data_IF_045030041991
#
_entry.id   IF_045030041991
#
_cell.length_a   1.000
_cell.length_b   1.000
_cell.length_c   1.000
_cell.angle_alpha   90.00
_cell.angle_beta   90.00
_cell.angle_gamma   90.00
#
_symmetry.space_group_name_H-M   'P 1'
#
loop_
_entity.id
_entity.type
_entity.pdbx_description
1 polymer ?
#
# COMPACT_ATOMS: atom_id res chain seq x y z
N UNK A 1 19.50 5.78 -17.77
CA UNK A 1 17.88 5.89 -16.74
C UNK A 1 18.01 5.68 -14.97
N UNK A 2 17.35 6.20 -14.69
CA UNK A 2 17.14 6.73 -13.29
C UNK A 2 15.55 6.32 -12.81
N UNK A 3 15.54 6.24 -11.62
CA UNK A 3 14.27 6.22 -10.93
C UNK A 3 13.23 7.07 -11.25
N UNK A 4 12.04 7.11 -11.59
CA UNK A 4 11.01 8.04 -11.02
C UNK A 4 10.58 8.26 -9.97
N UNK A 5 9.80 9.56 -9.50
CA UNK A 5 9.06 10.47 -8.78
C UNK A 5 7.79 10.60 -9.22
N UNK A 6 6.71 9.82 -9.54
CA UNK A 6 5.50 9.93 -10.10
C UNK A 6 3.99 10.31 -9.67
N UNK A 7 3.79 11.74 -9.31
CA UNK A 7 2.66 11.77 -8.21
C UNK A 7 1.58 12.89 -9.20
N UNK A 8 0.58 11.66 -9.54
CA UNK A 8 -0.53 12.09 -9.65
C UNK A 8 -1.47 13.24 -9.31
N UNK A 9 -1.46 13.35 -7.98
CA UNK A 9 -2.04 14.22 -7.02
C UNK A 9 -1.78 15.40 -7.08
N UNK A 10 -0.21 15.75 -7.10
CA UNK A 10 0.31 16.87 -7.88
C UNK A 10 0.67 17.42 -9.54
N UNK A 11 -0.09 16.76 -10.10
CA UNK A 11 0.01 16.26 -11.89
C UNK A 11 1.58 16.59 -11.87
N UNK A 12 2.59 16.02 -11.28
CA UNK A 12 3.45 15.98 -11.99
C UNK A 12 4.63 14.86 -11.58
N UNK A 13 5.75 14.49 -12.58
CA UNK A 13 6.56 13.65 -12.37
C UNK A 13 7.96 13.83 -12.15
N UNK A 14 8.74 13.73 -11.84
CA UNK A 14 10.66 14.06 -11.56
C UNK A 14 11.37 13.01 -11.76
N UNK A 15 12.80 13.26 -12.54
CA UNK A 15 13.35 12.38 -12.61
C UNK A 15 14.56 12.87 -12.89
N UNK A 16 15.61 12.04 -12.74
CA UNK A 16 17.74 12.83 -13.58
C UNK A 16 17.88 12.51 -14.43
N UNK A 17 18.25 13.38 -14.72
CA UNK A 17 18.60 12.82 -16.69
C UNK A 17 20.50 12.53 -16.67
N UNK A 18 20.77 12.11 -17.33
CA UNK A 18 22.27 11.43 -17.72
C UNK A 18 23.40 13.11 -17.66
N UNK A 19 22.80 14.37 -17.35
CA UNK A 19 23.79 15.13 -17.10
C UNK A 19 23.18 15.70 -15.47
N UNK A 20 22.56 14.87 -14.62
CA UNK A 20 22.38 14.61 -13.63
C UNK A 20 21.30 16.38 -13.21
N UNK A 21 20.55 16.65 -13.93
CA UNK A 21 19.89 17.67 -13.59
C UNK A 21 18.10 16.94 -13.39
N UNK A 22 17.49 17.70 -12.11
CA UNK A 22 16.10 17.22 -11.87
C UNK A 22 14.98 17.71 -13.07
N UNK A 23 14.78 16.45 -14.28
CA UNK A 23 13.60 17.10 -15.10
C UNK A 23 12.26 16.97 -13.97
N UNK A 24 11.20 18.22 -14.15
CA UNK A 24 10.16 18.10 -14.29
C UNK A 24 9.00 17.78 -15.18
N UNK A 25 8.25 17.14 -15.33
CA UNK A 25 7.11 17.00 -16.39
C UNK A 25 5.80 17.39 -15.64
N UNK A 26 4.48 17.95 -16.51
CA UNK A 26 3.51 17.84 -16.30
C UNK A 26 2.46 16.79 -16.34
N UNK A 27 2.02 15.88 -15.57
CA UNK A 27 1.29 15.05 -15.84
C UNK A 27 -0.65 15.50 -15.83
N UNK A 28 -1.63 15.22 -16.88
CA UNK A 28 -3.21 15.40 -17.12
C UNK A 28 -3.44 14.40 -17.51
N UNK A 29 -4.18 13.96 -17.04
CA UNK A 29 -5.33 13.21 -17.15
C UNK A 29 -4.40 11.92 -17.47
N UNK A 30 -3.94 11.02 -16.44
CA UNK A 30 -3.16 9.90 -16.40
C UNK A 30 -3.47 9.28 -14.62
N UNK A 31 -4.22 8.07 -15.33
CA UNK A 31 -4.87 6.86 -14.30
C UNK A 31 -3.58 5.66 -14.22
N UNK A 32 -2.62 5.81 -15.44
CA UNK A 32 -1.81 4.60 -15.26
C UNK A 32 -0.61 5.22 -15.29
N UNK A 33 0.27 4.81 -14.28
CA UNK A 33 1.78 4.68 -14.06
C UNK A 33 2.51 3.13 -14.09
N UNK A 34 3.71 3.05 -15.11
CA UNK A 34 4.99 2.15 -15.03
C UNK A 34 5.78 2.80 -14.72
N UNK A 35 6.65 2.39 -13.52
CA UNK A 35 7.93 2.45 -13.09
C UNK A 35 8.81 1.97 -14.05
N UNK A 36 10.40 1.88 -13.74
CA UNK A 36 11.35 1.65 -14.34
C UNK A 36 11.61 0.20 -13.90
N UNK A 37 13.29 0.37 -14.18
CA UNK A 37 14.03 -0.94 -13.92
C UNK A 37 14.37 -0.63 -11.84
N UNK A 38 14.28 0.42 -11.55
CA UNK A 38 14.79 0.86 -10.11
C UNK A 38 13.91 1.40 -9.25
N UNK A 39 13.91 1.73 -8.29
CA UNK A 39 13.40 2.10 -7.02
C UNK A 39 12.65 3.63 -7.39
N UNK A 40 11.34 3.17 -7.27
CA UNK A 40 10.63 4.13 -7.62
C UNK A 40 9.44 4.31 -6.85
N UNK A 41 8.93 5.96 -7.04
CA UNK A 41 8.00 6.33 -6.27
C UNK A 41 6.91 6.86 -7.06
N UNK A 42 5.57 6.04 -6.84
CA UNK A 42 4.28 5.86 -7.69
C UNK A 42 3.30 6.48 -6.94
N UNK A 43 2.13 7.62 -7.41
CA UNK A 43 1.80 8.21 -6.07
C UNK A 43 0.67 8.37 -7.42
N UNK A 44 -0.99 7.87 -7.11
CA UNK A 44 -2.01 8.18 -7.26
C UNK A 44 -2.69 9.09 -7.14
N UNK A 45 -3.78 9.37 -7.35
CA UNK A 45 -4.64 10.83 -7.36
C UNK A 45 -5.91 9.73 -6.64
N UNK A 46 -7.22 11.03 -6.44
CA UNK A 46 -8.53 10.79 -6.30
C UNK A 46 -9.39 9.90 -7.21
N UNK A 47 -9.09 8.98 -8.47
CA UNK A 47 -9.52 8.52 -8.91
C UNK A 47 -9.23 7.20 -9.25
N UNK A 48 -9.68 6.15 -9.49
CA UNK A 48 -9.01 4.44 -9.49
C UNK A 48 -8.27 4.71 -10.85
N UNK A 49 -7.12 4.50 -10.13
CA UNK A 49 -5.59 4.64 -10.79
C UNK A 49 -4.74 2.77 -10.87
N UNK A 50 -4.19 2.64 -11.88
CA UNK A 50 -3.30 1.45 -12.11
C UNK A 50 -1.92 1.82 -11.86
N UNK A 51 -0.88 1.16 -10.67
CA UNK A 51 0.47 1.76 -10.28
C UNK A 51 1.51 0.46 -10.61
N UNK A 52 1.87 0.10 -11.34
CA UNK A 52 2.90 -0.91 -11.72
C UNK A 52 4.61 -0.63 -11.24
N UNK A 53 5.50 -1.02 -10.38
CA UNK A 53 6.87 -0.32 -10.29
C UNK A 53 7.88 -1.08 -11.14
N UNK A 54 7.45 -2.20 -11.28
CA UNK A 54 8.17 -3.19 -12.64
C UNK A 54 9.60 -3.74 -12.05
N UNK A 55 10.74 -3.42 -11.90
CA UNK A 55 11.73 -4.01 -11.39
C UNK A 55 12.35 -3.28 -10.33
N UNK A 56 13.09 -3.47 -9.54
CA UNK A 56 13.16 -2.63 -7.90
C UNK A 56 12.35 -2.59 -6.78
N UNK A 57 13.10 -1.68 -5.87
CA UNK A 57 12.20 -1.64 -4.69
C UNK A 57 11.40 -0.51 -4.79
N UNK A 58 10.21 -0.36 -5.00
CA UNK A 58 9.06 0.49 -5.66
C UNK A 58 8.05 0.83 -3.90
N UNK A 59 7.65 2.01 -4.04
CA UNK A 59 6.61 2.70 -3.06
C UNK A 59 5.90 3.08 -3.99
N UNK A 60 4.39 2.41 -3.76
CA UNK A 60 3.29 2.57 -4.31
C UNK A 60 2.43 2.94 -3.29
N UNK A 61 1.74 4.15 -3.90
CA UNK A 61 0.39 4.76 -3.26
C UNK A 61 -0.58 5.19 -3.90
N UNK A 62 -1.85 4.40 -3.84
CA UNK A 62 -3.08 4.29 -4.65
C UNK A 62 -3.43 5.74 -4.42
N UNK A 63 -4.06 6.29 -3.33
CA UNK A 63 -4.41 7.55 -3.29
C UNK A 63 -5.75 7.15 -2.76
N UNK A 64 -6.76 8.26 -3.31
CA UNK A 64 -8.60 7.22 -3.17
C UNK A 64 -8.70 7.27 -4.28
N UNK A 65 -9.56 6.21 -4.49
CA UNK A 65 -10.27 5.56 -5.34
C UNK A 65 -10.20 3.99 -5.10
N UNK A 66 -10.13 3.43 -5.96
CA UNK A 66 -10.20 1.57 -6.11
C UNK A 66 -9.09 1.25 -7.05
N UNK A 67 -7.80 1.77 -6.07
CA UNK A 67 -6.95 1.27 -7.08
C UNK A 67 -6.14 -0.08 -7.34
N UNK A 68 -5.22 -0.52 -8.22
CA UNK A 68 -4.71 -1.72 -8.82
C UNK A 68 -3.40 -1.59 -8.90
N UNK A 69 -2.81 -2.37 -8.03
CA UNK A 69 -0.86 -2.22 -7.27
C UNK A 69 -0.62 -3.36 -7.80
N UNK A 70 0.82 -3.16 -8.42
CA UNK A 70 1.42 -4.05 -8.71
C UNK A 70 3.13 -3.72 -8.44
N UNK A 71 3.65 -4.45 -7.66
CA UNK A 71 5.07 -4.12 -7.36
C UNK A 71 6.09 -4.25 -8.56
N UNK A 72 6.04 -5.98 -8.60
CA UNK A 72 7.08 -6.69 -9.21
C UNK A 72 7.94 -7.32 -8.77
N UNK A 73 9.20 -6.95 -9.05
CA UNK A 73 10.41 -7.82 -8.70
C UNK A 73 11.17 -6.79 -8.19
N UNK A 74 11.21 -7.05 -6.37
CA UNK A 74 11.88 -6.59 -5.64
C UNK A 74 11.03 -6.21 -4.16
N UNK A 75 11.86 -5.80 -3.01
CA UNK A 75 10.45 -5.40 -2.05
C UNK A 75 10.46 -4.25 -2.22
N UNK A 76 9.04 -4.42 -2.04
CA UNK A 76 7.96 -3.08 -2.35
C UNK A 76 7.01 -2.89 -0.92
N UNK A 77 6.58 -1.52 -1.29
CA UNK A 77 5.79 -0.91 -0.22
C UNK A 77 4.49 -0.31 -0.89
N UNK A 78 3.58 -1.23 -0.24
CA UNK A 78 1.96 -0.62 -0.90
C UNK A 78 1.82 0.32 0.94
N UNK A 79 1.45 1.86 -0.07
CA UNK A 79 1.30 2.60 1.35
C UNK A 79 -0.03 3.12 1.47
N UNK A 80 -0.57 2.83 2.80
CA UNK A 80 -1.86 3.47 2.74
C UNK A 80 -1.97 4.77 4.00
N UNK A 81 -2.16 5.93 3.90
CA UNK A 81 -2.52 6.34 4.62
C UNK A 81 -3.70 6.64 5.75
N UNK A 82 -5.03 6.17 5.37
CA UNK A 82 -6.34 6.10 5.66
C UNK A 82 -6.49 4.61 5.47
N UNK A 83 -7.75 4.06 6.40
CA UNK A 83 -8.31 2.71 5.99
C UNK A 83 -9.87 3.47 4.54
N UNK A 84 -10.23 4.80 4.90
CA UNK A 84 -11.61 4.53 4.00
C UNK A 84 -10.75 5.57 2.57
N UNK A 85 -9.29 5.33 1.68
CA UNK A 85 -9.08 5.80 1.01
C UNK A 85 -9.64 4.94 -0.51
N UNK A 86 -10.76 3.51 -0.26
CA UNK A 86 -11.12 3.14 -1.11
C UNK A 86 -10.61 1.25 -0.51
N UNK A 87 -10.69 0.50 -1.88
CA UNK A 87 -10.39 -1.09 -1.36
C UNK A 87 -9.13 -1.15 -2.53
N UNK A 88 -7.95 -1.27 -2.52
CA UNK A 88 -7.13 -0.92 -3.12
C UNK A 88 -6.95 -2.92 -3.57
N UNK A 89 -6.52 -2.98 -4.56
CA UNK A 89 -6.28 -4.32 -5.28
C UNK A 89 -4.51 -4.60 -5.43
N UNK A 90 -4.13 -5.07 -4.69
CA UNK A 90 -2.61 -5.75 -4.64
C UNK A 90 -2.70 -6.87 -5.34
N UNK A 91 -1.79 -6.84 -6.56
CA UNK A 91 -1.87 -8.32 -7.50
C UNK A 91 -0.75 -9.71 -7.09
N UNK A 92 -0.15 -8.57 -6.72
CA UNK A 92 1.55 -9.87 -6.19
C UNK A 92 1.97 -9.90 -5.46
N UNK A 93 1.38 -9.28 -4.41
CA UNK A 93 2.30 -9.27 -2.58
C UNK A 93 2.84 -10.56 -2.47
N UNK A 94 4.36 -10.51 -2.02
CA UNK A 94 5.44 -11.06 -1.67
C UNK A 94 6.35 -11.16 -0.89
N UNK A 95 5.54 -11.65 0.81
CA UNK A 95 6.26 -11.61 1.93
C UNK A 95 7.88 -12.02 1.74
N UNK A 96 8.10 -13.09 0.90
CA UNK A 96 9.72 -13.82 0.83
C UNK A 96 10.24 -12.83 -0.18
N UNK A 97 9.63 -12.06 -0.72
CA UNK A 97 10.84 -10.52 -1.82
C UNK A 97 10.97 -9.73 -0.61
N UNK A 98 10.40 -9.57 0.37
CA UNK A 98 10.28 -8.11 1.41
C UNK A 98 9.43 -7.14 1.38
N UNK A 99 8.37 -7.46 0.39
CA UNK A 99 6.79 -6.54 0.16
C UNK A 99 6.50 -6.52 1.28
N UNK A 100 6.10 -4.91 1.91
CA UNK A 100 5.38 -4.64 2.67
C UNK A 100 4.09 -3.82 2.97
N UNK A 101 3.55 -3.63 3.99
CA UNK A 101 2.18 -2.73 3.79
C UNK A 101 2.54 -1.83 4.59
N UNK A 102 2.44 -0.85 4.36
CA UNK A 102 3.11 0.44 4.84
C UNK A 102 1.51 1.45 5.32
N UNK A 103 1.21 1.68 6.53
CA UNK A 103 0.12 2.11 7.22
C UNK A 103 0.75 3.52 8.07
N UNK A 104 0.01 4.81 8.24
CA UNK A 104 0.25 5.49 8.78
C UNK A 104 -0.57 5.43 9.83
N UNK A 105 0.12 5.52 11.04
CA UNK A 105 -0.70 5.56 12.07
C UNK A 105 -1.70 6.61 12.61
N UNK A 106 -1.23 8.06 12.58
CA UNK A 106 -2.26 9.19 12.49
C UNK A 106 -3.47 8.81 11.68
N UNK A 107 -3.87 8.29 10.48
CA UNK A 107 -4.86 8.13 9.48
C UNK A 107 -5.49 6.86 9.78
N UNK A 108 -4.61 5.73 10.13
CA UNK A 108 -5.35 4.67 11.17
C UNK A 108 -5.81 4.66 12.41
N UNK A 109 -5.35 5.37 13.62
CA UNK A 109 -5.43 5.46 14.80
C UNK A 109 -5.63 4.28 15.34
N UNK A 110 -6.63 4.02 16.27
CA UNK A 110 -6.50 2.56 16.83
C UNK A 110 -5.09 2.20 18.18
N UNK A 111 -4.33 3.01 18.16
CA UNK A 111 -3.08 3.01 19.03
C UNK A 111 -2.41 2.30 18.61
N UNK A 112 -2.29 2.49 17.03
CA UNK A 112 -0.71 1.67 16.29
C UNK A 112 0.49 2.67 16.56
N UNK A 113 1.74 1.79 16.74
CA UNK A 113 2.94 3.03 17.68
C UNK A 113 3.41 2.39 16.08
N UNK A 114 4.23 3.50 15.78
CA UNK A 114 5.22 3.11 14.55
C UNK A 114 6.47 2.07 14.67
N UNK A 115 7.00 1.20 13.86
CA UNK A 115 7.49 0.03 13.28
C UNK A 115 6.96 -0.80 12.80
N UNK A 116 7.60 -2.47 13.10
CA UNK A 116 6.94 -3.25 12.21
C UNK A 116 5.17 -3.48 13.77
N UNK A 117 4.12 -4.18 13.18
CA UNK A 117 2.66 -4.30 14.12
C UNK A 117 3.15 -5.29 15.14
N UNK A 118 2.56 -5.04 16.36
CA UNK A 118 2.41 -5.69 17.23
C UNK A 118 1.56 -7.13 16.81
N UNK A 119 2.45 -8.04 17.43
CA UNK A 119 1.59 -9.51 16.52
C UNK A 119 0.47 -9.69 17.52
N UNK A 120 -0.28 -9.06 18.43
CA UNK A 120 -1.80 -8.95 19.14
C UNK A 120 -3.06 -8.22 18.71
N UNK A 121 -2.38 -6.93 17.27
CA UNK A 121 -2.41 -6.56 16.69
C UNK A 121 -3.42 -7.27 14.90
N UNK A 122 -2.52 -8.16 14.93
CA UNK A 122 -2.85 -9.33 13.75
C UNK A 122 -3.85 -10.45 13.82
N UNK A 123 -4.54 -10.75 13.23
CA UNK A 123 -5.58 -12.20 13.00
C UNK A 123 -5.90 -12.07 11.78
N UNK A 124 -5.73 -13.84 11.77
CA UNK A 124 -6.22 -14.32 10.20
C UNK A 124 -7.65 -14.93 10.27
N UNK A 125 -8.67 -14.39 9.70
CA UNK A 125 -9.95 -14.92 9.78
C UNK A 125 -10.69 -13.81 9.27
N UNK A 126 -12.01 -14.05 9.32
CA UNK A 126 -13.42 -12.69 8.73
C UNK A 126 -13.55 -11.60 9.55
N UNK A 127 -13.11 -11.66 10.93
CA UNK A 127 -13.17 -10.70 11.74
C UNK A 127 -12.54 -10.67 13.13
N UNK A 128 -12.03 -9.62 13.54
CA UNK A 128 -11.64 -9.12 14.63
C UNK A 128 -12.44 -10.10 15.82
N UNK A 129 -11.54 -10.61 16.61
CA UNK A 129 -12.01 -11.81 18.02
C UNK A 129 -11.44 -11.15 18.87
N UNK A 130 -10.43 -10.16 19.36
CA UNK A 130 -9.95 -9.27 20.46
C UNK A 130 -10.42 -8.07 20.37
N UNK A 131 -9.94 -7.20 21.57
CA UNK A 131 -10.24 -5.82 21.63
C UNK A 131 -9.02 -5.50 21.06
N UNK A 132 -8.01 -5.85 21.09
CA UNK A 132 -6.21 -5.52 20.36
C UNK A 132 -6.60 -5.72 19.06
N UNK A 133 -7.03 -6.40 18.19
CA UNK A 133 -6.76 -6.89 16.84
C UNK A 133 -6.87 -5.50 15.98
N UNK A 134 -6.35 -5.02 15.10
CA UNK A 134 -6.36 -4.40 14.38
C UNK A 134 -6.76 -4.38 13.26
N UNK A 135 -5.59 -5.17 12.60
CA UNK A 135 -5.67 -6.05 11.04
C UNK A 135 -5.87 -7.42 10.95
N UNK A 136 -6.92 -7.60 10.44
CA UNK A 136 -7.19 -8.75 9.85
C UNK A 136 -7.68 -9.15 8.65
N UNK A 137 -6.81 -10.48 8.25
CA UNK A 137 -6.68 -11.17 6.82
C UNK A 137 -7.32 -12.72 6.73
N UNK A 138 -8.35 -11.98 6.06
CA UNK A 138 -9.21 -13.11 5.66
C UNK A 138 -8.24 -13.86 4.50
N UNK A 139 -7.31 -14.65 4.42
CA UNK A 139 -6.40 -15.43 4.34
C UNK A 139 -6.98 -16.63 2.56
N UNK A 140 -8.04 -16.93 2.60
CA UNK A 140 -8.84 -17.63 1.40
C UNK A 140 -9.41 -16.73 0.36
N UNK A 141 -9.77 -15.18 0.74
CA UNK A 141 -10.52 -14.65 -0.11
C UNK A 141 -9.31 -13.11 -0.31
N UNK A 142 -8.17 -12.94 0.44
CA UNK A 142 -7.18 -11.63 0.26
C UNK A 142 -8.10 -10.76 0.88
N UNK A 143 -8.85 -10.45 1.32
CA UNK A 143 -9.38 -9.45 1.64
C UNK A 143 -8.50 -8.74 3.13
N UNK A 144 -7.99 -7.64 3.62
CA UNK A 144 -7.83 -6.98 4.38
C UNK A 144 -7.90 -5.99 4.63
N UNK A 145 -8.57 -5.95 6.39
CA UNK A 145 -9.31 -4.86 6.79
C UNK A 145 -8.53 -4.67 8.17
N UNK A 146 -9.33 -3.38 8.08
CA UNK A 146 -8.60 -2.39 9.95
C UNK A 146 -9.84 -2.39 10.58
N UNK A 147 -9.61 -2.57 12.00
CA UNK A 147 -10.82 -2.21 12.70
C UNK A 147 -10.36 -1.47 14.06
N UNK A 148 -10.31 0.16 14.17
CA UNK A 148 -10.13 1.02 14.65
C UNK A 148 -10.63 0.63 16.33
N UNK A 149 -11.10 -0.63 16.49
CA UNK A 149 -11.56 -0.52 18.23
C UNK A 149 -11.74 -1.75 18.41
N UNK A 150 -11.42 -3.50 17.71
CA UNK A 150 -11.27 -4.32 17.51
C UNK A 150 -12.98 -5.23 17.98
N UNK A 151 -12.75 -6.33 18.88
CA UNK A 151 -14.51 -6.73 19.11
C UNK A 151 -15.34 -5.80 19.48
N UNK A 152 -15.09 -4.01 19.01
CA UNK A 152 -15.60 -2.67 19.84
C UNK A 152 -17.23 -2.58 18.85
N UNK A 153 -17.22 -1.41 18.85
CA UNK A 153 -18.49 -0.99 18.58
C UNK A 153 -18.73 -0.75 17.27
N UNK A 154 -17.58 -0.26 16.63
CA UNK A 154 -16.80 0.67 15.44
C UNK A 154 -16.86 -1.33 14.57
N UNK A 155 -17.49 -0.86 13.39
CA UNK A 155 -17.04 -1.98 11.94
C UNK A 155 -15.76 -2.06 11.61
N UNK A 156 -15.54 -3.12 11.11
CA UNK A 156 -13.99 -3.92 10.51
C UNK A 156 -14.36 -2.66 9.32
N UNK A 157 -12.80 -2.24 8.45
CA UNK A 157 -13.32 -1.55 7.48
C UNK A 157 -12.21 -2.72 6.14
N UNK A 158 -12.92 -2.75 5.12
CA UNK A 158 -11.86 -3.69 4.01
C UNK A 158 -11.61 -2.48 3.57
N UNK A 159 -9.59 -2.14 3.48
CA UNK A 159 -8.96 -1.54 2.47
C UNK A 159 -7.79 -2.19 1.71
N UNK A 160 -7.74 -2.94 1.59
CA UNK A 160 -7.32 -3.79 0.78
C UNK A 160 -7.85 -5.23 0.46
N UNK A 161 -7.38 -5.62 -0.66
CA UNK A 161 -7.85 -7.06 -1.41
C UNK A 161 -6.40 -7.34 -1.87
N UNK A 162 -5.45 -8.39 -1.26
CA UNK A 162 -4.17 -9.37 -1.98
C UNK A 162 -5.09 -10.53 -2.71
N UNK A 163 -4.21 -10.88 -3.18
CA UNK A 163 -4.03 -12.25 -3.85
C UNK A 163 -5.04 -13.94 -2.74
N UNK A 164 -5.79 -14.47 -2.65
CA UNK A 164 -6.23 -15.43 -1.87
C UNK A 164 -5.02 -16.20 -1.85
N UNK A 165 -4.89 -16.96 -0.45
CA UNK A 165 -3.60 -17.61 -0.11
C UNK A 165 -2.06 -16.94 0.66
N UNK A 166 -2.02 -16.06 0.15
CA UNK A 166 -0.99 -14.91 0.63
C UNK A 166 -0.27 -15.32 2.29
N UNK A 167 0.61 -15.63 2.20
CA UNK A 167 1.14 -15.94 3.69
C UNK A 167 1.41 -14.59 4.40
N UNK A 168 0.74 -14.04 4.54
CA UNK A 168 0.40 -12.24 5.53
C UNK A 168 0.72 -12.71 7.06
N UNK A 169 1.51 -11.81 7.55
CA UNK A 169 1.41 -11.71 9.11
C UNK A 169 1.65 -10.26 9.24
N UNK A 170 1.91 -10.28 10.87
CA UNK A 170 2.54 -8.84 11.13
C UNK A 170 3.58 -8.17 10.63
N UNK A 171 4.39 -9.43 10.43
CA UNK A 171 5.79 -8.78 9.95
C UNK A 171 5.88 -8.02 8.83
N UNK A 172 5.03 -7.94 8.23
CA UNK A 172 4.69 -7.97 6.59
C UNK A 172 3.97 -6.02 6.77
N UNK A 173 3.72 -5.68 7.97
CA UNK A 173 2.87 -4.58 8.16
C UNK A 173 3.52 -3.96 8.86
N UNK A 174 4.15 -2.92 7.96
CA UNK A 174 5.20 -1.40 8.92
C UNK A 174 4.08 0.04 9.25
N UNK A 175 4.02 -0.34 10.69
CA UNK A 175 3.94 1.38 10.63
C UNK A 175 4.33 2.34 10.73
N UNK A 176 4.20 3.81 9.82
CA UNK A 176 4.97 5.09 10.05
C UNK A 176 3.96 6.10 10.79
#
# INVERSE_FOLDING_TARGET
>A
EFAINADLSQSRATYINDEVVEVIETLINIERLIGTAFDDTLIGDVENNSLTGADGNDILIGGAGNDRLFGGIGADIFGFSSPNQGIDTITDFNSAQGDLIQVLASGFGGGLTGGVLDSDQFTIGSAATQASDRFIYHDTTGALFFDPDGTGALAQIQFAQLSGGVALTNNDIFVV
#
